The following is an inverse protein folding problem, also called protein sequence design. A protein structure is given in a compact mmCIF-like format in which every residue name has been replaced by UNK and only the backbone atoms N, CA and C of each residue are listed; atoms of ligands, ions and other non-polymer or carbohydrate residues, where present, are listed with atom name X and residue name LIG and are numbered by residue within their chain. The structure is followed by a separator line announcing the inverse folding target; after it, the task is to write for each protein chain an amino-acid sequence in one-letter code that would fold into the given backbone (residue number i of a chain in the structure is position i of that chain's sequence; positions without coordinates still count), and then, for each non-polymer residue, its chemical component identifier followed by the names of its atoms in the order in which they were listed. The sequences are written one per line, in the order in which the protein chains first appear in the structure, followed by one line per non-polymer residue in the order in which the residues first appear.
data_IF_184181699830
#
_entry.id   IF_184181699830
#
_cell.length_a   1.000
_cell.length_b   1.000
_cell.length_c   1.000
_cell.angle_alpha   90.00
_cell.angle_beta   90.00
_cell.angle_gamma   90.00
#
_symmetry.space_group_name_H-M   'P 1'
#
loop_
_entity.id
_entity.type
_entity.pdbx_description
1 polymer ?
#
# COMPACT_ATOMS: atom_id res chain seq x y z
N UNK A 1 1.42 -9.48 21.49
CA UNK A 1 0.21 -10.00 20.23
C UNK A 1 -0.23 -8.36 19.97
N UNK A 2 0.64 -8.39 18.64
CA UNK A 2 -0.10 -6.58 18.03
C UNK A 2 -1.07 -6.76 17.63
N UNK A 3 -2.36 -6.19 17.53
CA UNK A 3 -3.09 -6.33 16.78
C UNK A 3 -3.20 -5.47 15.73
N UNK A 4 -3.50 -6.31 14.32
CA UNK A 4 -2.97 -6.28 12.87
C UNK A 4 -4.02 -4.86 12.77
N UNK A 5 -4.87 -4.28 13.41
CA UNK A 5 -5.56 -3.09 13.02
C UNK A 5 -5.21 -1.91 13.64
N UNK A 6 -3.92 -1.94 13.61
CA UNK A 6 -3.38 -0.51 14.24
C UNK A 6 -2.91 0.35 13.15
N UNK A 7 -4.26 0.62 12.20
CA UNK A 7 -4.11 1.76 11.06
C UNK A 7 -2.75 3.18 11.81
N UNK A 8 -2.27 3.27 11.34
CA UNK A 8 -0.72 4.36 11.24
C UNK A 8 -1.46 5.57 10.85
N UNK A 9 -2.31 6.28 11.94
CA UNK A 9 -2.71 7.44 11.62
C UNK A 9 -2.02 8.69 11.36
N UNK A 10 -0.40 8.36 11.60
CA UNK A 10 0.48 9.28 11.04
C UNK A 10 1.25 9.20 10.17
N UNK A 11 1.69 10.09 9.31
CA UNK A 11 2.61 9.74 8.28
C UNK A 11 4.12 9.89 9.11
N UNK A 12 5.25 9.33 7.90
CA UNK A 12 6.67 9.14 8.31
C UNK A 12 7.15 10.35 8.73
N UNK A 13 6.63 11.56 8.77
CA UNK A 13 7.11 13.32 9.28
C UNK A 13 6.47 13.01 10.56
N UNK A 14 5.68 12.61 11.21
CA UNK A 14 4.99 12.80 12.59
C UNK A 14 3.54 13.56 12.85
N UNK A 15 3.19 14.07 11.39
CA UNK A 15 1.58 14.52 11.21
C UNK A 15 0.60 13.38 10.99
N UNK A 16 -0.35 13.93 11.81
CA UNK A 16 -2.00 13.57 11.15
C UNK A 16 -2.18 13.21 10.17
N UNK A 17 -2.86 11.80 9.79
CA UNK A 17 -3.52 11.46 8.46
C UNK A 17 -4.90 12.47 8.02
N UNK A 18 -4.79 12.81 6.91
CA UNK A 18 -6.26 13.27 6.59
C UNK A 18 -6.65 12.47 6.15
N UNK A 19 -8.19 12.30 6.13
CA UNK A 19 -9.26 11.32 5.87
C UNK A 19 -8.65 10.94 4.37
N UNK A 20 -8.12 11.90 3.20
CA UNK A 20 -7.70 11.24 1.94
C UNK A 20 -6.71 10.31 1.95
N UNK A 21 -5.42 11.17 2.57
CA UNK A 21 -4.18 10.21 2.67
C UNK A 21 -4.23 8.70 3.28
N UNK A 22 -5.57 8.85 4.87
CA UNK A 22 -5.95 7.45 5.42
C UNK A 22 -6.40 6.43 4.03
N UNK A 23 -7.06 7.14 3.18
CA UNK A 23 -7.96 6.44 2.15
C UNK A 23 -6.92 5.84 0.70
N UNK A 24 -5.96 6.62 0.91
CA UNK A 24 -4.90 6.41 -0.47
C UNK A 24 -4.16 5.44 0.45
N UNK A 25 -3.62 5.48 1.90
CA UNK A 25 -2.61 3.73 2.24
C UNK A 25 -3.48 2.88 2.40
N UNK A 26 -4.93 2.96 2.33
CA UNK A 26 -5.68 1.61 2.32
C UNK A 26 -5.61 0.75 1.23
N UNK A 27 -6.31 1.90 -0.08
CA UNK A 27 -5.92 1.44 -1.37
C UNK A 27 -4.37 0.63 -1.67
N UNK A 28 -3.49 1.18 -1.11
CA UNK A 28 -2.37 0.83 -1.39
C UNK A 28 -2.00 -0.44 -0.17
N UNK A 29 -2.41 -0.93 0.91
CA UNK A 29 -2.49 -2.10 1.79
C UNK A 29 -3.28 -3.13 0.64
N UNK A 30 -4.62 -2.53 0.46
CA UNK A 30 -4.95 -3.68 -0.16
C UNK A 30 -4.74 -4.30 -1.63
N UNK A 31 -3.97 -3.40 -2.38
CA UNK A 31 -3.04 -3.91 -3.28
C UNK A 31 -2.23 -4.72 -3.18
N UNK A 32 -1.45 -4.56 -2.05
CA UNK A 32 -0.48 -5.56 -1.21
C UNK A 32 -1.37 -7.22 -1.10
N UNK A 33 -2.21 -6.86 -0.30
CA UNK A 33 -3.12 -8.13 -0.38
C UNK A 33 -3.44 -8.80 -1.39
N UNK A 34 -3.72 -8.04 -2.39
CA UNK A 34 -4.02 -8.93 -3.81
C UNK A 34 -3.07 -9.51 -4.74
N UNK A 35 -1.75 -8.18 -4.41
CA UNK A 35 -0.91 -8.76 -4.90
C UNK A 35 -0.27 -10.49 -4.50
N UNK A 36 -0.41 -10.29 -3.23
CA UNK A 36 -0.61 -11.88 -2.50
C UNK A 36 -0.99 -12.86 -2.89
N UNK A 37 -1.88 -12.52 -3.15
CA UNK A 37 -3.11 -13.47 -3.20
C UNK A 37 -3.09 -14.69 -4.55
N UNK A 38 -2.70 -15.94 -4.30
CA UNK A 38 -2.47 -16.51 -5.88
C UNK A 38 -3.42 -17.21 -6.68
N UNK A 39 -5.14 -16.45 -6.32
CA UNK A 39 -6.24 -16.41 -6.76
C UNK A 39 -6.53 -15.74 -7.84
N UNK A 40 -5.65 -14.47 -8.14
CA UNK A 40 -5.73 -13.81 -9.55
C UNK A 40 -5.67 -14.34 -10.90
N UNK A 41 -6.30 -14.34 -11.63
CA UNK A 41 -5.75 -14.46 -12.96
C UNK A 41 -4.78 -13.93 -13.53
N UNK A 42 -3.97 -14.24 -14.36
CA UNK A 42 -2.67 -14.23 -14.90
C UNK A 42 -2.76 -12.48 -15.49
N UNK A 43 -3.75 -12.21 -16.11
CA UNK A 43 -3.90 -10.83 -16.51
C UNK A 43 -4.41 -10.03 -15.44
N UNK A 44 -5.15 -10.10 -14.30
CA UNK A 44 -5.04 -9.55 -13.27
C UNK A 44 -4.51 -9.50 -12.28
N UNK A 45 -3.46 -10.14 -11.60
CA UNK A 45 -2.49 -10.54 -11.42
C UNK A 45 -1.58 -9.29 -11.77
N UNK A 46 -0.99 -9.17 -13.05
CA UNK A 46 -0.62 -8.33 -13.70
C UNK A 46 -0.58 -6.55 -13.49
N UNK A 47 -2.34 -6.80 -13.90
CA UNK A 47 -2.77 -5.15 -13.68
C UNK A 47 -2.77 -4.83 -11.79
N UNK A 48 -2.96 -5.65 -11.58
CA UNK A 48 -3.01 -5.33 -9.77
C UNK A 48 -0.99 -5.25 -9.13
N UNK A 49 -0.17 -5.81 -9.74
CA UNK A 49 1.16 -5.12 -9.68
C UNK A 49 1.43 -3.61 -10.08
N UNK A 50 1.30 -3.28 -11.53
CA UNK A 50 1.16 -2.25 -12.02
C UNK A 50 0.56 -1.32 -11.25
N UNK A 51 -0.32 -1.31 -10.80
CA UNK A 51 -1.61 -0.67 -10.12
C UNK A 51 -0.55 -0.40 -8.61
N UNK A 52 -0.46 -1.23 -7.97
CA UNK A 52 0.91 -1.13 -6.59
C UNK A 52 1.94 -0.30 -6.90
N UNK A 53 2.23 -0.35 -8.08
CA UNK A 53 3.65 0.54 -8.18
C UNK A 53 3.22 1.58 -8.53
N UNK A 54 2.34 2.05 -9.19
CA UNK A 54 1.73 3.65 -9.09
C UNK A 54 1.45 4.06 -7.77
N UNK A 55 0.78 3.20 -6.94
CA UNK A 55 0.39 3.65 -5.76
C UNK A 55 1.12 3.99 -4.24
N UNK A 56 2.56 2.72 -4.49
CA UNK A 56 3.39 3.30 -3.85
C UNK A 56 4.69 4.17 -4.28
N UNK A 57 4.26 4.82 -5.63
CA UNK A 57 4.96 6.22 -5.63
C UNK A 57 4.20 7.38 -4.98
N UNK A 58 2.69 7.44 -5.08
CA UNK A 58 1.96 8.22 -4.23
C UNK A 58 2.18 7.87 -2.88
N UNK A 59 2.04 7.31 -2.13
CA UNK A 59 2.27 7.18 -0.80
C UNK A 59 3.44 7.30 -0.21
N UNK A 60 4.85 7.31 -0.85
CA UNK A 60 5.65 7.43 -0.84
C UNK A 60 6.54 9.00 -0.82
N UNK A 61 5.77 9.44 -2.01
CA UNK A 61 5.71 11.02 -2.11
C UNK A 61 5.09 11.70 -1.41
N UNK A 62 4.27 11.13 -0.41
CA UNK A 62 3.11 12.06 0.37
C UNK A 62 4.24 11.56 2.01
N UNK A 63 5.15 10.86 2.46
CA UNK A 63 5.45 10.39 3.22
C UNK A 63 4.58 9.40 4.34
N UNK A 64 3.54 8.91 3.25
CA UNK A 64 2.81 7.86 4.17
C UNK A 64 3.24 6.90 4.71
N UNK A 65 4.16 6.07 3.71
CA UNK A 65 4.68 4.29 4.12
C UNK A 65 5.86 4.50 3.21
N UNK A 66 7.05 3.74 3.35
CA UNK A 66 8.06 3.47 2.47
C UNK A 66 8.69 2.53 2.67
N UNK A 67 8.64 1.30 1.50
CA UNK A 67 8.86 -0.14 1.62
C UNK A 67 9.72 -0.27 0.14
N UNK A 68 10.72 -1.16 -0.35
CA UNK A 68 11.11 -1.03 -1.68
C UNK A 68 9.96 -2.09 -2.47
N UNK A 69 10.15 -1.81 -3.84
CA UNK A 69 9.23 -2.59 -4.14
C UNK A 69 9.48 -4.11 -4.67
N UNK A 70 11.44 -4.27 -4.50
CA UNK A 70 11.86 -5.52 -4.90
C UNK A 70 10.84 -5.80 -3.26
N UNK A 71 10.95 -5.81 -2.65
CA UNK A 71 10.29 -6.67 -1.17
C UNK A 71 8.76 -7.13 -1.58
N UNK A 72 8.15 -6.28 -2.65
CA UNK A 72 6.99 -6.78 -3.00
C UNK A 72 6.90 -7.24 -4.29
N UNK A 73 7.74 -7.81 -4.58
CA UNK A 73 8.01 -8.72 -5.39
C UNK A 73 7.39 -8.25 -7.26
N UNK A 74 7.38 -6.64 -7.52
CA UNK A 74 7.23 -6.08 -7.91
C UNK A 74 8.31 -5.28 -8.82
#
# INVERSE_FOLDING_TARGET
MSDPSMRTTRDLLGNELTPAEARLLAVYEELKALCASEDLPPNAAAGARAALAQMHNVVSGLALEYEHLSDLGV
#
